data_IF_019171549587
#
_entry.id   IF_019171549587
#
_cell.length_a   1.000
_cell.length_b   1.000
_cell.length_c   1.000
_cell.angle_alpha   90.00
_cell.angle_beta   90.00
_cell.angle_gamma   90.00
#
_symmetry.space_group_name_H-M   'P 1'
#
loop_
_entity.id
_entity.type
_entity.pdbx_description
1 polymer ?
#
# COMPACT_ATOMS: atom_id res chain seq x y z
N UNK A 1 37.95 10.14 42.62
CA UNK A 1 36.84 9.22 43.32
C UNK A 1 35.91 10.07 44.68
N UNK A 2 36.34 11.05 44.89
CA UNK A 2 35.89 11.88 45.79
C UNK A 2 34.51 12.81 44.93
N UNK A 3 34.99 12.97 43.51
CA UNK A 3 33.83 13.87 43.03
C UNK A 3 32.21 12.38 42.94
N UNK A 4 32.74 11.39 42.56
CA UNK A 4 31.66 10.44 42.56
C UNK A 4 31.08 9.84 43.37
N UNK A 5 31.88 9.68 44.45
CA UNK A 5 31.03 9.58 46.14
C UNK A 5 30.31 10.89 46.39
N UNK A 6 30.70 11.90 46.07
CA UNK A 6 29.90 12.98 46.35
C UNK A 6 28.45 12.99 45.36
N UNK A 7 28.52 13.22 44.76
CA UNK A 7 27.36 13.12 43.56
C UNK A 7 26.36 11.58 43.63
N UNK A 8 27.45 10.50 44.27
CA UNK A 8 26.73 9.26 44.82
C UNK A 8 25.50 9.63 46.06
N UNK A 9 26.12 10.67 46.90
CA UNK A 9 25.52 10.80 47.98
C UNK A 9 24.25 11.86 47.99
N UNK A 10 25.05 13.14 47.11
CA UNK A 10 23.92 13.65 46.24
C UNK A 10 22.50 13.36 46.00
N UNK A 11 22.49 12.40 45.04
CA UNK A 11 21.75 11.80 44.16
C UNK A 11 20.97 10.06 45.76
N UNK A 12 21.53 9.97 46.73
CA UNK A 12 20.74 9.70 47.85
C UNK A 12 20.08 10.27 48.49
N UNK A 13 20.66 11.41 48.61
CA UNK A 13 19.99 12.47 49.60
C UNK A 13 18.51 13.00 48.89
N UNK A 14 18.73 13.06 47.48
CA UNK A 14 17.45 13.61 46.68
C UNK A 14 16.21 12.32 46.59
N UNK A 15 16.79 11.51 46.62
CA UNK A 15 15.74 10.13 46.57
C UNK A 15 14.92 9.85 47.74
N UNK A 16 16.05 10.48 48.80
CA UNK A 16 15.57 10.06 50.48
C UNK A 16 14.32 11.65 50.67
N UNK A 17 14.69 13.07 50.20
CA UNK A 17 14.30 13.78 50.12
C UNK A 17 12.44 13.47 49.16
N UNK A 18 12.74 12.97 48.14
CA UNK A 18 11.49 12.46 47.09
C UNK A 18 10.46 11.31 47.77
N UNK A 19 11.46 10.69 48.56
CA UNK A 19 10.77 9.65 49.76
C UNK A 19 9.92 10.01 50.71
N UNK A 20 10.51 11.11 51.27
CA UNK A 20 9.91 11.65 52.87
C UNK A 20 8.78 12.52 51.91
N UNK A 21 8.64 12.98 51.20
CA UNK A 21 7.45 13.42 51.03
C UNK A 21 6.02 12.75 50.69
N UNK A 22 6.48 11.35 51.06
CA UNK A 22 5.35 10.30 50.78
C UNK A 22 5.50 9.78 52.46
N UNK A 23 6.08 10.09 53.01
CA UNK A 23 5.98 9.79 54.54
C UNK A 23 4.88 10.27 55.20
N UNK A 24 3.89 11.25 55.05
CA UNK A 24 2.56 11.42 55.39
C UNK A 24 1.37 10.55 55.60
N UNK A 25 0.59 10.56 56.78
CA UNK A 25 -0.74 9.43 56.36
C UNK A 25 -1.40 9.94 54.70
N UNK A 26 -1.81 11.06 54.70
CA UNK A 26 -2.52 11.35 53.71
C UNK A 26 -2.00 11.77 52.26
N UNK A 27 -0.54 11.21 52.09
CA UNK A 27 0.49 11.12 51.12
C UNK A 27 -0.16 10.61 49.74
N UNK A 28 -0.37 8.85 50.07
CA UNK A 28 -1.33 7.86 49.35
C UNK A 28 -2.54 8.78 48.40
N UNK A 29 -3.33 9.05 49.38
CA UNK A 29 -4.69 9.72 48.95
C UNK A 29 -3.99 10.88 47.51
N UNK A 30 -3.91 11.92 48.40
CA UNK A 30 -3.03 13.24 47.44
C UNK A 30 -2.86 12.74 46.20
N UNK A 31 -1.50 12.01 46.21
CA UNK A 31 -1.02 11.20 45.11
C UNK A 31 -2.03 10.77 43.57
N UNK A 32 -3.08 9.76 44.36
CA UNK A 32 -4.02 9.13 43.71
C UNK A 32 -4.47 10.23 43.14
N UNK A 33 -5.42 11.49 44.03
CA UNK A 33 -6.01 12.40 43.18
C UNK A 33 -5.52 13.38 42.24
N UNK A 34 -4.38 13.45 42.58
CA UNK A 34 -3.02 14.40 41.75
C UNK A 34 -3.30 13.24 40.70
N UNK A 35 -2.70 12.21 40.35
CA UNK A 35 -2.60 10.82 39.03
C UNK A 35 -3.98 10.68 38.80
N UNK A 36 -5.17 11.30 39.05
CA UNK A 36 -6.32 11.18 38.86
C UNK A 36 -6.90 12.31 37.82
N UNK A 37 -6.34 13.54 38.38
CA UNK A 37 -6.52 14.76 38.07
C UNK A 37 -5.98 15.00 36.27
N UNK A 38 -4.74 14.33 36.36
CA UNK A 38 -3.35 13.96 35.27
C UNK A 38 -4.25 13.73 34.31
N UNK A 39 -4.83 12.70 34.88
CA UNK A 39 -5.33 11.53 33.75
C UNK A 39 -6.54 12.01 33.23
N UNK A 40 -7.81 13.30 33.86
CA UNK A 40 -8.38 13.81 32.98
C UNK A 40 -8.15 15.38 32.16
N UNK A 41 -6.93 15.58 32.92
CA UNK A 41 -6.38 16.93 31.93
C UNK A 41 -6.27 16.19 30.62
N UNK A 42 -5.47 15.10 30.24
CA UNK A 42 -4.50 14.43 29.54
C UNK A 42 -5.39 13.70 28.32
N UNK A 43 -6.56 13.33 29.13
CA UNK A 43 -7.67 12.43 28.27
C UNK A 43 -8.75 13.58 27.84
N UNK A 44 -8.59 14.95 28.64
CA UNK A 44 -9.62 15.60 27.60
C UNK A 44 -8.97 16.53 26.54
N UNK A 45 -7.70 16.74 26.57
CA UNK A 45 -7.05 17.19 25.90
C UNK A 45 -6.80 16.22 25.09
N UNK A 46 -6.21 14.68 25.01
CA UNK A 46 -6.47 13.42 24.03
C UNK A 46 -7.86 13.70 22.68
N UNK A 47 -9.19 13.77 23.89
CA UNK A 47 -10.99 13.58 22.99
C UNK A 47 -10.98 15.07 22.32
N UNK A 48 -10.56 15.75 22.70
CA UNK A 48 -10.87 17.68 22.03
C UNK A 48 -9.59 17.17 20.74
N UNK A 49 -8.73 16.74 20.79
CA UNK A 49 -8.10 16.56 19.38
C UNK A 49 -8.52 15.74 18.38
N UNK A 50 -8.53 14.50 18.47
CA UNK A 50 -9.19 13.64 18.25
C UNK A 50 -10.76 13.74 17.60
N UNK A 51 -11.80 14.59 18.19
CA UNK A 51 -12.84 15.21 17.77
C UNK A 51 -12.68 16.23 16.93
N UNK A 52 -11.68 16.99 17.03
CA UNK A 52 -11.31 18.09 16.17
C UNK A 52 -11.06 17.18 14.73
N UNK A 53 -10.17 16.01 14.39
CA UNK A 53 -10.15 15.45 13.36
C UNK A 53 -10.91 14.87 12.99
N UNK A 54 -11.88 14.32 13.94
CA UNK A 54 -13.00 13.44 13.07
C UNK A 54 -14.12 14.86 12.52
N UNK A 55 -14.05 15.31 13.22
CA UNK A 55 -15.02 16.56 12.65
C UNK A 55 -14.76 17.15 11.31
N UNK A 56 -13.32 17.44 10.91
CA UNK A 56 -12.84 17.59 9.64
C UNK A 56 -12.90 16.63 8.79
N UNK A 57 -12.83 15.45 8.80
CA UNK A 57 -12.96 14.32 8.03
C UNK A 57 -14.18 14.16 8.01
N UNK A 58 -15.26 14.69 8.94
CA UNK A 58 -16.33 14.18 8.50
C UNK A 58 -17.09 15.54 7.76
N UNK A 59 -16.97 16.47 8.12
CA UNK A 59 -16.77 17.77 6.82
C UNK A 59 -16.30 17.48 5.36
N UNK A 60 -15.41 16.89 5.64
CA UNK A 60 -14.96 16.53 4.24
C UNK A 60 -15.89 15.12 3.49
N UNK A 61 -15.85 14.45 4.10
CA UNK A 61 -17.27 13.00 3.58
C UNK A 61 -17.74 13.96 3.32
N UNK A 62 -18.83 14.67 4.11
CA UNK A 62 -20.18 15.59 3.77
C UNK A 62 -19.88 16.69 2.37
N UNK A 63 -19.43 17.24 2.15
CA UNK A 63 -18.64 17.70 0.79
C UNK A 63 -18.30 17.19 -0.40
N UNK A 64 -17.27 16.21 0.02
CA UNK A 64 -17.63 15.40 -1.24
C UNK A 64 -19.11 14.28 -1.66
N UNK A 65 -19.81 14.01 -0.58
CA UNK A 65 -21.30 13.79 -0.91
C UNK A 65 -21.99 14.83 -1.14
N UNK A 66 -21.83 15.76 -1.56
CA UNK A 66 -22.55 17.05 -2.04
C UNK A 66 -22.87 16.80 -3.30
N UNK A 67 -21.49 16.11 -4.44
CA UNK A 67 -21.18 15.99 -5.97
C UNK A 67 -21.45 14.75 -6.13
N UNK A 68 -22.47 14.24 -6.77
CA UNK A 68 -23.42 13.30 -6.87
C UNK A 68 -22.92 12.58 -8.65
N UNK A 69 -22.49 11.64 -8.66
CA UNK A 69 -21.94 10.85 -9.69
C UNK A 69 -20.28 11.47 -9.88
N UNK A 70 -19.54 10.07 -10.83
CA UNK A 70 -17.95 9.99 -11.37
C UNK A 70 -18.11 11.24 -11.69
N UNK A 71 -18.56 12.16 -12.62
CA UNK A 71 -18.33 13.24 -13.67
C UNK A 71 -18.72 14.63 -12.61
N UNK A 72 -19.43 14.52 -11.51
CA UNK A 72 -19.50 15.83 -11.06
C UNK A 72 -18.48 15.93 -10.06
N UNK A 73 -18.04 14.95 -9.40
CA UNK A 73 -16.40 14.83 -8.55
C UNK A 73 -15.57 15.81 -9.42
N UNK A 74 -15.44 15.28 -10.64
CA UNK A 74 -14.10 15.36 -11.44
C UNK A 74 -14.21 17.11 -12.13
N UNK A 75 -15.64 17.60 -12.60
CA UNK A 75 -15.67 19.04 -12.95
C UNK A 75 -15.40 19.84 -11.52
N UNK A 76 -16.02 19.64 -10.11
CA UNK A 76 -15.63 20.48 -9.22
C UNK A 76 -14.74 19.82 -8.45
N UNK A 77 -13.59 19.71 -8.84
CA UNK A 77 -12.32 19.43 -7.68
C UNK A 77 -11.98 20.63 -7.67
N UNK A 78 -11.59 21.40 -8.52
CA UNK A 78 -10.76 22.88 -8.01
C UNK A 78 -12.02 23.73 -7.13
N UNK A 79 -12.69 23.64 -7.00
CA UNK A 79 -14.35 24.02 -6.13
C UNK A 79 -14.05 23.66 -4.66
N UNK A 80 -13.80 22.41 -4.65
CA UNK A 80 -13.56 21.08 -3.21
C UNK A 80 -12.35 21.70 -2.93
N UNK A 81 -11.10 22.09 -3.91
CA UNK A 81 -9.87 22.27 -3.36
C UNK A 81 -9.95 23.72 -2.52
N UNK A 82 -10.41 24.61 -3.41
CA UNK A 82 -11.12 26.11 -2.91
C UNK A 82 -11.85 25.93 -1.10
N UNK A 83 -12.80 24.88 -1.70
CA UNK A 83 -13.69 24.89 -0.19
C UNK A 83 -12.78 24.56 1.15
N UNK A 84 -12.13 23.65 0.71
CA UNK A 84 -11.30 22.48 1.70
C UNK A 84 -9.91 23.99 2.18
N UNK A 85 -9.48 24.29 1.50
CA UNK A 85 -8.07 25.35 1.61
C UNK A 85 -8.70 26.56 2.47
N UNK A 86 -10.13 27.10 2.18
CA UNK A 86 -10.81 27.68 3.01
C UNK A 86 -11.29 27.63 4.35
N UNK A 87 -10.75 26.24 5.19
CA UNK A 87 -11.51 26.04 6.63
C UNK A 87 -10.27 26.54 7.57
N UNK A 88 -10.50 26.71 8.69
CA UNK A 88 -9.26 27.26 9.29
C UNK A 88 -8.92 26.57 10.50
N UNK A 89 -8.03 26.58 10.71
CA UNK A 89 -7.25 25.13 11.99
C UNK A 89 -6.08 24.48 11.63
N UNK A 90 -5.18 24.00 12.02
CA UNK A 90 -4.22 22.95 11.79
C UNK A 90 -4.23 22.02 11.55
N UNK A 91 -5.76 21.19 11.92
CA UNK A 91 -5.99 19.66 11.43
C UNK A 91 -6.58 20.10 9.88
N UNK A 92 -7.72 21.42 9.39
CA UNK A 92 -7.93 21.70 8.34
C UNK A 92 -7.06 21.48 7.49
N UNK A 93 -5.98 22.68 7.87
CA UNK A 93 -4.91 23.09 7.05
C UNK A 93 -3.89 21.69 6.37
N UNK A 94 -3.69 20.20 7.04
CA UNK A 94 -3.05 19.48 6.97
C UNK A 94 -4.16 18.21 6.30
N UNK A 95 -5.15 18.48 6.10
CA UNK A 95 -6.35 18.33 5.20
C UNK A 95 -6.20 18.94 3.41
N UNK A 96 -6.07 20.20 3.43
CA UNK A 96 -6.14 20.81 2.35
C UNK A 96 -4.73 20.61 1.49
N UNK A 97 -3.57 20.59 2.44
CA UNK A 97 -1.98 19.74 2.18
C UNK A 97 -2.21 18.20 1.35
N UNK A 98 -2.52 17.63 2.25
CA UNK A 98 -2.90 15.82 1.43
C UNK A 98 -3.68 15.87 0.24
N UNK A 99 -4.89 16.92 0.27
CA UNK A 99 -5.61 17.19 -1.00
C UNK A 99 -5.02 18.02 -2.08
N UNK A 100 -4.20 18.96 -1.68
CA UNK A 100 -3.21 19.57 -3.21
C UNK A 100 -2.27 17.91 -3.41
N UNK A 101 -1.64 17.36 -2.83
CA UNK A 101 -0.73 16.59 -3.25
C UNK A 101 -1.39 15.37 -4.02
N UNK A 102 -2.69 14.97 -3.37
CA UNK A 102 -3.43 13.67 -3.90
C UNK A 102 -3.91 14.38 -5.86
N UNK A 103 -4.28 16.07 -5.80
CA UNK A 103 -4.65 16.65 -6.88
C UNK A 103 -3.58 16.76 -8.00
N UNK A 104 -1.93 16.80 -7.50
CA UNK A 104 -1.00 16.68 -8.15
C UNK A 104 -1.03 15.40 -8.90
N UNK A 105 -1.79 14.12 -8.68
CA UNK A 105 -1.63 12.95 -9.21
C UNK A 105 -2.83 12.92 -10.06
N UNK A 106 -3.46 13.69 -10.40
CA UNK A 106 -4.72 13.96 -11.26
C UNK A 106 -4.34 14.37 -12.74
N UNK A 107 -4.75 13.30 -13.18
CA UNK A 107 -4.51 13.18 -15.14
C UNK A 107 -5.84 14.03 -15.85
N UNK A 108 -5.71 15.12 -16.17
CA UNK A 108 -6.22 16.54 -16.97
C UNK A 108 -6.92 15.37 -18.31
N UNK A 109 -8.43 15.48 -18.41
CA UNK A 109 -8.70 14.83 -19.71
C UNK A 109 -7.81 15.31 -20.82
N UNK A 110 -7.69 14.89 -22.05
CA UNK A 110 -7.45 15.26 -23.12
C UNK A 110 -8.91 15.34 -23.99
N UNK A 111 -9.07 16.83 -24.83
CA UNK A 111 -9.83 17.17 -25.54
C UNK A 111 -10.58 15.67 -25.97
N UNK A 112 -11.56 15.39 -26.09
CA UNK A 112 -12.51 14.69 -25.97
C UNK A 112 -13.10 13.47 -25.61
N UNK A 113 -12.20 13.39 -24.09
CA UNK A 113 -12.21 12.46 -23.43
C UNK A 113 -13.18 12.79 -22.09
N UNK A 114 -13.79 12.41 -21.51
CA UNK A 114 -14.31 13.35 -20.67
C UNK A 114 -14.00 12.80 -18.92
N UNK A 115 -14.04 13.46 -18.05
CA UNK A 115 -13.35 13.05 -16.77
C UNK A 115 -11.77 13.16 -16.56
N UNK A 116 -11.72 13.67 -15.44
CA UNK A 116 -10.49 13.79 -14.85
C UNK A 116 -10.10 12.24 -14.08
N UNK A 117 -9.18 12.07 -14.06
CA UNK A 117 -8.74 10.29 -13.73
C UNK A 117 -7.97 10.73 -12.91
N UNK A 118 -7.33 9.46 -11.85
CA UNK A 118 -6.53 9.69 -10.97
C UNK A 118 -5.68 8.38 -11.03
N UNK A 119 -4.32 8.28 -11.10
CA UNK A 119 -3.44 7.72 -11.23
C UNK A 119 -3.21 6.73 -10.26
N UNK A 120 -3.28 7.26 -8.66
CA UNK A 120 -2.95 7.05 -7.81
C UNK A 120 -4.33 6.68 -6.51
N UNK A 121 -4.49 5.46 -6.18
CA UNK A 121 -5.45 5.48 -5.37
C UNK A 121 -5.65 6.68 -4.14
N UNK A 122 -6.24 6.77 -3.63
CA UNK A 122 -6.95 8.00 -2.71
C UNK A 122 -6.76 7.34 -1.40
N UNK A 123 -6.32 5.95 -1.07
CA UNK A 123 -5.60 5.44 0.06
C UNK A 123 -4.70 5.53 0.26
N UNK A 124 -3.57 5.75 -0.69
CA UNK A 124 -2.61 6.01 0.16
C UNK A 124 -2.05 7.45 0.80
N UNK A 125 -2.80 8.82 -0.46
CA UNK A 125 -2.64 10.22 0.60
C UNK A 125 -3.66 10.02 1.89
N UNK A 126 -4.82 9.71 1.72
CA UNK A 126 -5.81 9.82 3.12
C UNK A 126 -5.57 8.73 3.76
N UNK A 127 -4.56 8.52 4.29
CA UNK A 127 -4.17 7.93 5.32
C UNK A 127 -3.51 8.29 6.86
N UNK A 128 -3.92 7.70 8.12
CA UNK A 128 -3.88 8.50 9.30
C UNK A 128 -2.29 8.84 9.98
N UNK A 129 -1.59 8.63 9.04
CA UNK A 129 -0.22 8.16 9.54
C UNK A 129 0.97 9.26 8.67
N UNK A 130 0.69 9.26 7.58
CA UNK A 130 0.72 10.46 6.63
C UNK A 130 0.46 11.95 6.64
N UNK A 131 -0.92 11.66 7.04
CA UNK A 131 -1.46 13.09 7.87
C UNK A 131 -1.31 13.55 9.26
N UNK A 132 -0.34 13.14 10.13
CA UNK A 132 -0.33 13.15 10.97
C UNK A 132 -1.01 13.06 12.36
N UNK A 133 -2.34 12.62 11.59
CA UNK A 133 -3.68 12.12 12.61
C UNK A 133 -3.83 10.86 13.36
N UNK A 134 -2.64 10.33 13.34
CA UNK A 134 -2.60 8.91 14.05
C UNK A 134 -1.96 9.42 15.13
N UNK A 135 -2.79 8.41 16.22
CA UNK A 135 -2.64 8.58 18.07
C UNK A 135 -1.51 8.02 18.02
N UNK A 136 -0.22 7.48 17.48
CA UNK A 136 1.01 7.04 18.02
C UNK A 136 1.96 7.89 19.00
N UNK A 137 1.66 9.07 18.91
CA UNK A 137 2.34 9.72 20.15
C UNK A 137 1.55 9.70 21.28
N UNK A 138 0.08 9.19 21.48
CA UNK A 138 -0.26 8.93 22.39
C UNK A 138 -0.05 7.65 23.20
N UNK A 139 0.19 6.89 22.72
CA UNK A 139 0.72 5.53 23.00
C UNK A 139 1.83 5.23 24.08
N UNK A 140 2.69 6.28 24.46
CA UNK A 140 3.43 6.04 25.69
C UNK A 140 2.96 6.47 26.79
N UNK A 141 1.78 7.09 26.60
CA UNK A 141 1.11 7.75 28.21
C UNK A 141 0.46 6.44 28.80
N UNK A 142 0.24 5.58 28.64
CA UNK A 142 -0.21 4.60 29.71
C UNK A 142 0.76 3.75 30.38
N UNK A 143 2.15 3.63 29.84
CA UNK A 143 3.41 3.26 30.42
C UNK A 143 3.45 4.20 30.99
N UNK A 144 3.09 5.42 31.13
CA UNK A 144 4.16 6.29 31.83
C UNK A 144 3.40 6.10 33.17
N UNK A 145 1.79 6.31 33.12
CA UNK A 145 0.54 6.38 34.69
C UNK A 145 1.66 4.88 35.43
N UNK A 146 1.36 3.66 34.69
CA UNK A 146 1.87 2.74 35.31
C UNK A 146 3.45 2.89 35.71
N UNK A 147 4.27 3.03 35.21
CA UNK A 147 5.57 3.44 35.85
C UNK A 147 6.03 4.77 36.89
N UNK A 148 4.93 5.86 36.74
CA UNK A 148 4.72 6.78 38.24
C UNK A 148 4.54 5.94 39.23
N UNK A 149 3.31 5.28 38.92
CA UNK A 149 2.55 4.69 40.04
C UNK A 149 3.38 3.70 40.70
N UNK A 150 4.32 2.84 40.09
CA UNK A 150 5.38 2.09 40.59
C UNK A 150 6.46 2.59 41.64
N UNK A 151 7.28 3.42 40.84
CA UNK A 151 8.25 4.17 40.92
C UNK A 151 7.65 5.00 42.56
N UNK A 152 6.79 5.73 42.84
CA UNK A 152 6.11 6.41 43.74
C UNK A 152 5.46 5.15 45.37
N UNK A 153 4.97 4.13 44.57
CA UNK A 153 5.04 2.79 45.77
C UNK A 153 6.35 2.60 46.18
N UNK A 154 7.67 2.16 45.49
CA UNK A 154 9.01 1.95 45.31
C UNK A 154 9.46 3.13 46.61
N UNK A 155 9.44 4.21 46.35
CA UNK A 155 9.88 5.46 47.08
C UNK A 155 9.21 5.25 48.78
N UNK A 156 7.65 5.08 48.41
CA UNK A 156 7.05 5.17 49.32
C UNK A 156 7.59 3.52 50.66
N UNK A 157 7.72 2.46 50.11
CA UNK A 157 8.35 1.47 50.66
C UNK A 157 9.96 1.43 51.45
N UNK A 158 10.11 2.72 50.87
CA UNK A 158 11.81 2.74 51.12
C UNK A 158 11.65 3.67 52.29
N UNK A 159 11.06 4.50 52.00
CA UNK A 159 10.83 5.57 53.30
C UNK A 159 10.06 4.54 54.78
N UNK A 160 9.35 4.09 54.49
CA UNK A 160 8.47 3.47 55.62
C UNK A 160 9.34 2.46 55.79
N UNK A 161 10.08 1.82 55.20
CA UNK A 161 11.72 0.71 55.93
C UNK A 161 12.48 1.76 56.72
N UNK A 162 13.07 3.34 56.27
CA UNK A 162 13.65 4.09 56.70
C UNK A 162 13.05 4.23 58.33
N UNK A 163 11.68 4.38 57.88
CA UNK A 163 11.05 4.80 59.85
C UNK A 163 11.00 4.16 60.38
N UNK A 164 10.67 2.70 59.94
CA UNK A 164 10.65 1.38 60.65
C UNK A 164 12.65 1.22 61.60
N UNK A 165 13.47 1.55 60.77
CA UNK A 165 14.66 1.05 61.10
C UNK A 165 15.18 1.73 62.07
N UNK A 166 14.49 3.44 62.05
CA UNK A 166 14.57 4.21 63.61
C UNK A 166 13.67 3.81 64.50
N UNK A 167 13.17 3.43 64.32
CA UNK A 167 11.91 3.15 65.31
C UNK A 167 12.64 2.01 66.27
N UNK A 168 13.11 1.16 65.61
CA UNK A 168 13.35 -0.15 65.71
C UNK A 168 15.02 0.12 66.67
N UNK A 169 15.76 1.01 66.40
CA UNK A 169 17.16 1.42 67.09
C UNK A 169 16.80 1.89 68.04
N UNK A 170 15.34 2.68 68.89
CA UNK A 170 14.98 2.92 69.77
C UNK A 170 14.54 2.68 70.60
N UNK A 171 14.19 1.61 70.20
CA UNK A 171 12.84 0.52 71.51
C UNK A 171 13.78 -0.69 71.82
N UNK A 172 14.00 -1.30 73.02
CA UNK A 172 14.35 -2.63 73.19
C UNK A 172 13.71 -3.48 73.53
N UNK A 173 12.17 -2.91 73.64
CA UNK A 173 11.24 -3.93 74.04
C UNK A 173 10.26 -4.75 72.77
N UNK A 174 9.56 -5.92 73.20
CA UNK A 174 9.28 -6.98 72.12
C UNK A 174 7.71 -6.49 71.72
N UNK A 175 7.04 -4.94 72.67
CA UNK A 175 6.01 -4.50 72.23
C UNK A 175 6.47 -3.30 71.52
N UNK A 176 7.46 -2.67 71.37
CA UNK A 176 7.89 -1.34 70.38
C UNK A 176 8.29 -2.42 68.59
N UNK A 177 8.83 -3.48 68.96
CA UNK A 177 9.03 -4.21 67.94
C UNK A 177 7.66 -4.21 66.59
N UNK A 178 6.91 -4.99 67.50
CA UNK A 178 5.49 -5.55 67.31
C UNK A 178 4.69 -4.28 66.72
N UNK A 179 4.36 -3.10 67.43
CA UNK A 179 3.82 -1.62 66.94
C UNK A 179 4.57 -1.45 65.71
N UNK A 180 5.88 -1.37 65.31
CA UNK A 180 7.02 -0.56 64.34
C UNK A 180 6.70 -1.94 63.00
N UNK A 181 6.37 -2.96 63.41
CA UNK A 181 6.66 -4.50 62.25
C UNK A 181 4.56 -3.72 61.59
N UNK A 182 3.78 -3.36 62.84
CA UNK A 182 2.34 -3.01 62.62
C UNK A 182 2.45 -1.91 61.44
N UNK A 183 2.82 -0.70 62.18
CA UNK A 183 3.13 0.52 61.23
C UNK A 183 3.70 0.22 59.94
N UNK A 184 4.91 -0.89 59.80
CA UNK A 184 5.70 -0.64 58.27
C UNK A 184 4.35 -1.50 57.70
N UNK A 185 3.33 -2.40 58.16
CA UNK A 185 2.74 -3.18 57.07
C UNK A 185 1.59 -2.23 56.64
N UNK A 186 0.95 -1.33 57.64
CA UNK A 186 0.24 -0.63 57.34
C UNK A 186 -0.03 0.41 56.35
N UNK A 187 1.47 0.71 56.69
CA UNK A 187 2.19 2.23 55.66
C UNK A 187 2.30 1.45 54.21
N UNK A 188 2.87 0.01 54.07
CA UNK A 188 3.02 -0.40 52.87
C UNK A 188 2.02 -1.10 51.92
N UNK A 189 0.67 -1.31 53.25
CA UNK A 189 -0.63 -1.17 52.34
C UNK A 189 -1.29 -0.03 51.52
N UNK A 190 -0.69 1.04 52.55
CA UNK A 190 -1.41 2.22 51.78
C UNK A 190 -0.30 2.58 50.42
N UNK A 191 0.59 2.18 50.47
CA UNK A 191 1.86 2.56 49.26
C UNK A 191 1.38 1.68 47.78
N UNK A 192 0.45 0.36 48.01
CA UNK A 192 0.33 -0.22 47.01
C UNK A 192 -0.90 0.72 46.28
N UNK A 193 -1.60 1.44 47.01
CA UNK A 193 -2.76 2.11 46.32
C UNK A 193 -2.42 3.08 45.29
N UNK A 194 -1.14 3.80 45.59
CA UNK A 194 -0.70 4.47 44.65
C UNK A 194 -0.25 3.69 43.49
N UNK A 195 0.53 2.78 42.99
CA UNK A 195 0.61 1.65 42.07
C UNK A 195 -0.86 1.07 41.73
N UNK A 196 -1.85 0.76 42.23
CA UNK A 196 -2.95 0.59 41.45
C UNK A 196 -3.94 1.79 40.80
N UNK A 197 -3.53 2.92 41.44
CA UNK A 197 -4.37 3.94 40.75
C UNK A 197 -3.49 4.50 39.24
N UNK A 198 -2.44 4.08 39.30
CA UNK A 198 -1.71 4.10 38.68
C UNK A 198 -1.87 2.75 37.17
N UNK A 199 -2.12 2.40 37.59
CA UNK A 199 -2.28 0.95 36.86
C UNK A 199 -4.07 0.96 36.09
N UNK A 200 -4.48 1.84 37.08
CA UNK A 200 -6.56 2.14 36.69
C UNK A 200 -6.23 2.93 35.99
N UNK A 201 -5.54 4.08 35.92
CA UNK A 201 -5.39 4.92 35.19
C UNK A 201 -5.05 4.74 33.32
N UNK A 202 -4.05 4.07 33.83
CA UNK A 202 -3.04 3.57 32.08
C UNK A 202 -4.18 2.69 31.53
N UNK A 203 -4.83 1.75 32.31
CA UNK A 203 -6.09 0.73 31.59
C UNK A 203 -7.29 1.74 31.28
N UNK A 204 -7.87 2.84 31.45
CA UNK A 204 -8.37 3.90 31.45
C UNK A 204 -7.97 4.51 30.18
N UNK A 205 -6.79 4.93 30.38
CA UNK A 205 -6.57 6.04 28.97
C UNK A 205 -6.30 5.04 28.03
N UNK A 206 -6.08 4.01 27.97
CA UNK A 206 -5.68 2.72 27.05
C UNK A 206 -7.03 2.06 26.13
N UNK A 207 -8.16 1.91 27.16
CA UNK A 207 -9.36 1.82 25.90
C UNK A 207 -9.95 3.06 25.33
N UNK A 208 -10.00 4.21 25.89
CA UNK A 208 -9.77 5.59 25.60
C UNK A 208 -9.24 5.76 24.35
N UNK A 209 -8.14 5.59 24.80
CA UNK A 209 -6.69 5.68 23.33
C UNK A 209 -7.41 4.17 22.34
N UNK A 210 -7.29 3.37 22.24
CA UNK A 210 -8.19 2.32 21.35
C UNK A 210 -9.29 2.71 20.62
N UNK A 211 -10.49 3.01 21.37
CA UNK A 211 -11.84 3.19 21.17
C UNK A 211 -11.37 4.76 19.99
N UNK A 212 -10.85 5.61 20.29
CA UNK A 212 -10.73 6.83 19.96
C UNK A 212 -9.99 6.52 18.60
N UNK A 213 -8.96 5.64 18.39
CA UNK A 213 -8.45 5.43 17.06
C UNK A 213 -9.00 5.05 16.44
N UNK A 214 -9.86 3.67 16.54
CA UNK A 214 -10.61 2.94 16.05
C UNK A 214 -11.74 4.23 15.02
N UNK A 215 -12.39 5.01 15.93
CA UNK A 215 -13.50 5.98 15.47
C UNK A 215 -12.82 6.57 14.21
N UNK A 216 -11.21 7.50 14.89
CA UNK A 216 -11.01 8.22 13.70
C UNK A 216 -10.24 7.84 12.47
N UNK A 217 -10.03 6.34 12.34
CA UNK A 217 -10.07 5.50 11.22
C UNK A 217 -10.98 4.98 10.92
N UNK A 218 -11.84 4.68 11.32
CA UNK A 218 -13.38 4.46 10.33
C UNK A 218 -13.55 5.97 9.80
N UNK A 219 -13.58 7.13 10.18
CA UNK A 219 -13.48 8.38 9.52
C UNK A 219 -12.98 8.46 8.38
N UNK A 220 -11.59 8.08 8.26
CA UNK A 220 -10.25 8.35 7.36
C UNK A 220 -11.12 7.52 6.39
N UNK A 221 -11.45 5.67 6.84
CA UNK A 221 -11.92 4.52 6.10
C UNK A 221 -13.15 5.55 5.16
N UNK A 222 -13.91 6.08 5.43
CA UNK A 222 -15.20 6.55 5.12
C UNK A 222 -15.17 7.65 3.83
N UNK A 223 -14.12 8.58 4.27
CA UNK A 223 -13.72 9.60 2.95
C UNK A 223 -13.27 8.51 2.27
N UNK A 224 -11.97 8.07 2.35
CA UNK A 224 -10.98 7.41 1.37
C UNK A 224 -11.90 6.53 0.04
N UNK A 225 -13.42 5.98 0.84
CA UNK A 225 -14.32 4.95 0.05
C UNK A 225 -14.91 5.82 -0.92
N UNK A 226 -15.14 6.84 -0.22
CA UNK A 226 -16.45 8.17 -0.60
C UNK A 226 -15.47 8.90 -1.87
N UNK A 227 -14.26 8.93 -1.87
CA UNK A 227 -13.10 9.09 -2.79
C UNK A 227 -13.46 8.24 -3.98
N UNK A 228 -13.16 7.12 -3.85
CA UNK A 228 -12.65 5.97 -4.56
C UNK A 228 -13.76 5.67 -5.15
N UNK A 229 -15.20 5.66 -4.68
CA UNK A 229 -16.51 5.36 -5.30
C UNK A 229 -16.92 6.67 -6.17
N UNK A 230 -16.30 7.62 -6.19
CA UNK A 230 -16.60 8.82 -7.18
C UNK A 230 -15.62 9.37 -8.16
N UNK A 231 -14.28 9.04 -8.26
CA UNK A 231 -13.24 9.32 -8.88
C UNK A 231 -12.90 7.85 -10.20
N UNK A 232 -12.67 8.37 -11.42
CA UNK A 232 -12.28 6.97 -12.10
C UNK A 232 -11.00 6.82 -12.33
N UNK A 233 -10.54 5.76 -11.34
CA UNK A 233 -8.98 5.01 -10.93
C UNK A 233 -8.55 4.26 -12.49
N UNK A 234 -7.74 4.84 -12.92
CA UNK A 234 -6.84 4.21 -14.66
C UNK A 234 -6.01 3.69 -13.79
N UNK A 235 -5.60 2.09 -13.84
CA UNK A 235 -4.13 1.63 -13.45
C UNK A 235 -3.68 1.57 -14.49
N UNK A 236 -1.95 1.22 -14.32
CA UNK A 236 -1.38 1.33 -15.29
C UNK A 236 -1.28 0.42 -16.41
N UNK A 237 -1.98 -0.98 -15.73
CA UNK A 237 -2.36 -2.17 -16.62
C UNK A 237 -3.30 -1.76 -17.59
N UNK A 238 -4.24 -0.96 -17.06
CA UNK A 238 -5.50 -0.69 -18.60
C UNK A 238 -5.05 0.17 -19.05
N UNK A 239 -3.85 1.25 -18.63
CA UNK A 239 -3.31 2.05 -20.18
C UNK A 239 -2.51 1.23 -20.59
N UNK A 240 -1.84 0.22 -20.42
CA UNK A 240 -0.90 -0.89 -20.95
C UNK A 240 -1.78 -1.39 -22.15
N UNK A 241 -3.09 -1.72 -21.92
CA UNK A 241 -3.71 -2.62 -22.53
C UNK A 241 -4.43 -2.07 -23.83
N UNK A 242 -4.80 -0.56 -23.16
CA UNK A 242 -5.21 0.33 -24.08
C UNK A 242 -4.11 0.79 -25.52
N UNK A 243 -2.94 0.82 -24.78
CA UNK A 243 -1.85 1.10 -25.82
C UNK A 243 -1.34 -0.33 -26.52
N UNK A 244 -1.67 -1.22 -26.05
CA UNK A 244 -1.44 -2.54 -26.85
C UNK A 244 -2.37 -2.05 -27.89
N UNK A 245 -3.88 -1.98 -27.30
CA UNK A 245 -4.56 -2.21 -28.46
C UNK A 245 -4.34 -1.31 -29.70
N UNK A 246 -3.98 -0.12 -29.49
CA UNK A 246 -3.70 1.23 -30.53
C UNK A 246 -2.80 0.94 -31.13
N UNK A 247 -1.92 -0.25 -30.74
CA UNK A 247 -0.57 0.00 -31.47
C UNK A 247 -1.00 -1.26 -32.64
N UNK A 248 -2.02 -2.21 -31.88
CA UNK A 248 -2.58 -3.27 -32.80
C UNK A 248 -3.50 -2.67 -34.19
N UNK A 249 -4.15 -1.66 -33.66
CA UNK A 249 -4.72 -1.22 -34.40
C UNK A 249 -4.08 -0.22 -35.66
N UNK A 250 -3.43 0.64 -35.14
CA UNK A 250 -2.02 1.29 -36.26
C UNK A 250 -1.79 0.38 -36.91
N UNK A 251 -1.23 -0.99 -36.52
CA UNK A 251 -0.35 -1.84 -37.82
C UNK A 251 -1.51 -2.42 -38.46
N UNK A 252 -2.92 -2.27 -38.11
CA UNK A 252 -3.48 -2.98 -38.88
C UNK A 252 -4.08 -2.02 -40.31
N UNK A 253 -4.31 -0.45 -39.98
CA UNK A 253 -4.27 0.61 -40.31
C UNK A 253 -3.33 0.81 -41.57
N UNK A 254 -2.25 0.81 -41.12
CA UNK A 254 -0.60 0.27 -41.76
C UNK A 254 -0.78 -0.63 -43.04
N UNK A 255 -1.07 -1.88 -42.81
CA UNK A 255 -1.25 -2.56 -43.75
C UNK A 255 -2.28 -2.66 -44.43
N UNK A 256 -3.79 -1.99 -44.27
CA UNK A 256 -4.78 -1.07 -45.24
C UNK A 256 -3.72 -0.69 -46.36
N UNK A 257 -3.55 0.72 -45.31
CA UNK A 257 -2.39 1.30 -46.38
C UNK A 257 -1.49 0.95 -47.15
N UNK A 258 -0.59 -0.03 -47.11
CA UNK A 258 0.17 -0.66 -47.94
C UNK A 258 0.20 -1.44 -49.22
N UNK A 259 -1.55 -2.03 -48.76
CA UNK A 259 -2.21 -2.55 -49.41
C UNK A 259 -2.54 -1.61 -50.97
N UNK A 260 -3.38 -0.95 -50.25
CA UNK A 260 -3.85 0.57 -50.75
C UNK A 260 -3.38 1.45 -52.08
N UNK A 261 -2.04 1.45 -51.29
CA UNK A 261 -0.92 2.49 -52.08
C UNK A 261 -0.20 1.56 -52.80
N UNK A 262 -0.10 -0.01 -53.12
CA UNK A 262 0.10 -0.97 -54.43
C UNK A 262 -0.82 -1.48 -55.37
N UNK A 263 -2.35 -1.03 -54.99
CA UNK A 263 -3.57 -1.20 -55.87
C UNK A 263 -3.01 -0.15 -57.00
N UNK A 264 -3.09 1.21 -55.41
CA UNK A 264 -3.15 2.44 -56.69
C UNK A 264 -2.05 2.84 -57.87
N UNK A 265 -0.67 1.94 -57.33
CA UNK A 265 0.57 1.76 -58.17
C UNK A 265 0.66 1.15 -59.40
N UNK A 266 0.16 -0.16 -59.05
CA UNK A 266 0.37 -1.43 -60.01
C UNK A 266 -0.77 -1.10 -61.19
N UNK A 267 -2.30 -0.27 -60.74
CA UNK A 267 -2.92 -0.41 -62.16
C UNK A 267 -2.62 0.42 -63.27
N UNK A 268 -1.90 1.66 -62.73
CA UNK A 268 -1.51 2.65 -63.87
C UNK A 268 -0.34 2.12 -65.01
N UNK A 269 0.10 1.48 -64.08
CA UNK A 269 1.67 1.06 -64.87
C UNK A 269 1.48 -0.25 -65.50
N UNK A 270 0.49 -1.14 -64.90
CA UNK A 270 -0.17 -2.45 -66.15
C UNK A 270 -0.79 -1.82 -67.33
N UNK A 271 -1.11 -0.55 -67.42
CA UNK A 271 -1.89 0.35 -68.45
C UNK A 271 -1.61 0.91 -69.84
N UNK A 272 -0.04 1.25 -68.97
CA UNK A 272 1.18 2.25 -69.96
C UNK A 272 1.88 1.15 -70.63
N UNK A 273 2.43 0.03 -69.98
CA UNK A 273 3.03 -0.92 -70.90
C UNK A 273 2.13 -1.85 -72.38
N UNK A 274 1.13 -1.56 -71.97
CA UNK A 274 0.63 -2.35 -72.89
C UNK A 274 0.05 -1.32 -74.02
N UNK A 275 -0.31 0.10 -74.11
CA UNK A 275 -0.58 0.63 -74.61
C UNK A 275 0.54 0.88 -75.64
N UNK A 276 1.80 0.69 -75.35
CA UNK A 276 3.00 1.20 -76.38
C UNK A 276 3.16 0.12 -77.71
N UNK A 277 3.01 -0.86 -77.52
CA UNK A 277 3.34 -2.23 -78.27
C UNK A 277 2.07 -2.46 -80.18
N UNK A 278 0.87 -1.47 -79.76
CA UNK A 278 0.15 -1.66 -80.94
C UNK A 278 0.15 -0.13 -81.87
N UNK A 279 0.95 0.55 -81.59
CA UNK A 279 0.61 1.75 -82.45
C UNK A 279 2.33 1.80 -83.72
N UNK A 280 2.65 0.78 -84.13
CA UNK A 280 4.35 0.92 -84.87
C UNK A 280 3.76 0.10 -86.21
N UNK A 281 3.01 -0.70 -86.00
CA UNK A 281 2.55 -1.74 -87.01
C UNK A 281 1.90 -1.21 -88.21
N UNK A 282 0.58 -0.33 -88.09
CA UNK A 282 0.27 0.36 -89.28
C UNK A 282 0.91 0.98 -90.14
N UNK A 283 1.89 1.93 -89.74
CA UNK A 283 2.81 3.05 -90.34
C UNK A 283 3.46 2.01 -91.72
N UNK A 284 4.03 1.21 -91.47
CA UNK A 284 4.57 0.34 -92.66
C UNK A 284 3.89 -0.27 -93.98
N UNK A 285 3.13 -0.55 -93.97
CA UNK A 285 1.75 -1.05 -95.27
C UNK A 285 1.50 0.30 -95.79
N UNK A 286 1.53 1.64 -95.63
CA UNK A 286 0.71 2.43 -96.34
C UNK A 286 2.24 3.19 -97.18
N UNK A 287 3.49 2.74 -97.31
CA UNK A 287 4.49 3.51 -97.65
C UNK A 287 4.37 3.15 -99.53
N UNK A 288 4.13 1.97 -99.92
CA UNK A 288 4.33 0.89 -100.66
C UNK A 288 3.87 1.36 -102.48
N UNK A 289 2.58 2.48 -102.22
CA UNK A 289 1.73 2.59 -103.35
C UNK A 289 1.65 3.97 -104.02
N UNK A 290 2.75 4.75 -103.57
CA UNK A 290 2.64 6.28 -103.80
C UNK A 290 3.42 6.84 -104.25
N UNK A 291 4.74 6.36 -105.20
CA UNK A 291 5.88 6.60 -105.67
C UNK A 291 5.80 7.64 -106.38
N UNK A 292 5.23 7.44 -107.21
CA UNK A 292 5.53 7.73 -108.93
C UNK A 292 4.90 8.89 -109.62
N UNK A 293 4.02 9.49 -108.99
CA UNK A 293 3.00 10.76 -109.25
C UNK A 293 3.02 11.61 -108.05
N UNK A 294 3.40 11.19 -106.58
CA UNK A 294 3.77 11.84 -105.18
C UNK A 294 5.01 12.50 -105.44
N UNK A 295 6.01 12.26 -106.35
CA UNK A 295 7.15 12.96 -105.57
C UNK A 295 7.32 14.56 -106.36
N UNK A 296 6.99 14.97 -106.92
CA UNK A 296 6.63 16.69 -106.89
C UNK A 296 5.70 17.36 -106.08
N UNK A 297 4.27 16.73 -106.16
CA UNK A 297 3.69 17.23 -104.89
C UNK A 297 4.14 16.81 -103.57
N UNK A 298 4.30 15.95 -103.31
CA UNK A 298 5.37 15.50 -102.27
C UNK A 298 6.92 16.49 -101.65
N UNK A 299 7.51 16.67 -102.90
CA UNK A 299 8.30 17.58 -102.78
C UNK A 299 7.88 19.28 -101.97
N UNK A 300 6.68 19.54 -102.40
CA UNK A 300 6.18 20.69 -102.11
C UNK A 300 5.71 20.77 -100.60
N UNK A 301 4.54 19.44 -100.43
CA UNK A 301 3.81 19.13 -99.39
C UNK A 301 5.27 18.69 -98.01
N UNK A 302 5.90 18.08 -98.17
CA UNK A 302 6.92 17.83 -97.58
C UNK A 302 7.45 19.29 -96.81
N UNK A 303 8.25 20.18 -97.96
CA UNK A 303 8.58 21.39 -97.64
C UNK A 303 7.92 22.25 -96.55
N UNK A 304 6.33 22.10 -96.89
CA UNK A 304 5.61 23.10 -96.05
C UNK A 304 5.00 21.81 -94.69
N UNK A 305 5.10 20.73 -94.48
CA UNK A 305 5.74 19.91 -93.48
C UNK A 305 6.89 19.85 -92.82
N UNK A 306 7.68 20.14 -93.51
CA UNK A 306 9.27 19.61 -92.71
C UNK A 306 9.75 21.09 -91.69
N UNK A 307 8.75 22.57 -92.56
CA UNK A 307 8.19 23.68 -91.74
C UNK A 307 7.62 23.17 -90.83
N UNK A 308 6.51 22.82 -90.68
CA UNK A 308 5.26 22.71 -89.49
C UNK A 308 6.19 21.72 -88.70
N UNK A 309 6.97 20.48 -88.63
CA UNK A 309 7.14 19.92 -88.72
C UNK A 309 8.88 20.55 -87.82
N UNK A 310 9.37 21.25 -88.23
CA UNK A 310 10.51 22.02 -87.68
C UNK A 310 9.59 22.97 -86.04
N UNK A 311 8.74 23.34 -86.52
CA UNK A 311 7.88 24.21 -85.68
C UNK A 311 7.74 23.49 -84.65
N UNK A 312 6.73 22.18 -84.94
CA UNK A 312 6.75 21.14 -83.56
C UNK A 312 7.55 20.62 -83.10
N UNK A 313 8.93 20.46 -83.86
CA UNK A 313 9.81 19.90 -83.01
C UNK A 313 10.50 21.08 -81.91
N UNK A 314 10.48 22.20 -82.42
CA UNK A 314 11.14 23.31 -81.42
C UNK A 314 10.07 23.28 -80.46
N UNK A 315 8.78 23.51 -81.00
CA UNK A 315 7.60 23.09 -79.86
C UNK A 315 7.67 22.30 -78.35
N UNK A 316 8.67 20.85 -79.32
CA UNK A 316 8.41 19.76 -78.31
C UNK A 316 9.95 20.04 -77.39
N UNK A 317 11.00 20.40 -78.17
CA UNK A 317 12.31 20.65 -77.66
C UNK A 317 12.18 21.63 -76.60
N UNK A 318 11.35 23.09 -76.40
CA UNK A 318 11.06 23.96 -75.31
C UNK A 318 10.13 23.04 -74.45
N UNK A 319 8.91 22.37 -74.61
CA UNK A 319 8.43 21.54 -73.80
C UNK A 319 9.08 19.95 -73.04
N UNK A 320 9.71 19.76 -73.33
CA UNK A 320 11.04 18.81 -73.08
C UNK A 320 12.19 19.47 -72.21
N UNK A 321 12.37 20.64 -72.77
CA UNK A 321 13.14 21.61 -72.01
C UNK A 321 12.84 22.19 -70.35
N UNK A 322 11.73 22.41 -70.61
CA UNK A 322 10.46 22.67 -69.38
C UNK A 322 10.85 21.55 -68.47
N UNK A 323 9.89 20.11 -69.25
CA UNK A 323 9.89 19.18 -68.55
C UNK A 323 11.27 18.42 -67.93
N UNK A 324 12.05 18.71 -68.47
CA UNK A 324 13.48 18.55 -67.96
C UNK A 324 14.06 18.76 -66.65
N UNK A 325 13.45 20.31 -66.37
CA UNK A 325 13.66 21.62 -65.75
C UNK A 325 12.59 21.11 -64.47
N UNK A 326 11.72 20.79 -64.54
CA UNK A 326 10.58 20.36 -63.60
C UNK A 326 11.07 19.40 -63.07
N UNK A 327 11.57 17.94 -63.66
CA UNK A 327 12.20 16.91 -63.24
C UNK A 327 13.41 16.76 -62.84
N UNK A 328 14.65 17.77 -63.20
CA UNK A 328 15.48 17.92 -61.88
C UNK A 328 15.22 18.76 -60.86
N UNK A 329 13.98 19.75 -60.62
CA UNK A 329 13.82 20.10 -59.39
C UNK A 329 12.59 18.99 -58.73
N UNK A 330 12.75 18.36 -59.01
CA UNK A 330 11.27 17.45 -58.44
C UNK A 330 12.73 16.17 -57.74
N UNK A 331 13.93 15.88 -58.58
CA UNK A 331 14.67 15.08 -58.47
C UNK A 331 15.12 15.47 -56.73
N UNK A 332 15.90 16.92 -57.52
CA UNK A 332 16.59 17.71 -56.55
C UNK A 332 15.66 17.58 -54.53
N UNK A 333 14.15 17.86 -54.50
CA UNK A 333 13.04 17.58 -53.34
C UNK A 333 13.45 16.24 -53.19
N UNK A 334 13.29 15.50 -53.96
CA UNK A 334 13.11 13.88 -53.78
C UNK A 334 14.39 13.48 -52.86
N UNK A 335 15.83 14.00 -53.61
CA UNK A 335 17.09 13.68 -52.91
C UNK A 335 17.11 14.25 -51.41
N UNK A 336 16.73 15.72 -51.05
CA UNK A 336 16.70 16.31 -49.78
C UNK A 336 15.98 15.17 -49.08
N UNK A 337 14.41 15.09 -49.30
CA UNK A 337 13.62 14.34 -48.61
C UNK A 337 14.30 13.04 -48.19
N UNK A 338 14.87 11.93 -49.56
CA UNK A 338 15.41 10.72 -48.60
C UNK A 338 16.28 11.03 -47.71
N UNK A 339 17.25 11.90 -47.86
CA UNK A 339 18.51 12.42 -46.93
C UNK A 339 17.87 12.88 -45.77
N UNK A 340 16.89 13.22 -45.92
CA UNK A 340 15.64 13.80 -44.12
C UNK A 340 15.52 12.28 -44.32
N UNK A 341 14.58 11.08 -44.46
CA UNK A 341 14.18 10.14 -44.20
C UNK A 341 15.37 9.16 -43.74
N UNK A 342 16.40 8.61 -44.32
CA UNK A 342 17.56 8.21 -43.64
C UNK A 342 18.04 8.49 -42.46
N UNK A 343 18.29 9.75 -42.14
CA UNK A 343 18.39 10.85 -40.98
C UNK A 343 17.49 10.25 -39.51
N UNK A 344 16.71 10.19 -39.89
CA UNK A 344 15.67 9.74 -39.21
C UNK A 344 15.50 8.29 -38.59
N UNK A 345 15.45 7.54 -39.66
CA UNK A 345 16.29 5.85 -39.58
C UNK A 345 16.81 5.79 -38.34
N UNK A 346 18.12 6.87 -38.90
CA UNK A 346 19.42 6.14 -38.20
C UNK A 346 19.16 6.65 -36.64
N UNK A 347 18.01 8.02 -35.83
CA UNK A 347 18.13 8.05 -34.85
C UNK A 347 17.07 7.26 -34.16
N UNK A 348 16.07 6.76 -34.97
CA UNK A 348 15.14 5.20 -34.80
C UNK A 348 16.12 4.41 -34.57
N UNK A 349 16.83 4.15 -34.72
CA UNK A 349 17.72 2.95 -34.77
C UNK A 349 18.27 2.83 -33.96
N UNK A 350 18.91 4.28 -33.65
CA UNK A 350 19.49 4.37 -32.17
C UNK A 350 19.02 4.61 -30.77
N UNK A 351 17.54 4.99 -30.99
CA UNK A 351 16.48 4.76 -29.58
C UNK A 351 16.45 3.13 -29.40
N UNK A 352 15.88 2.32 -30.94
CA UNK A 352 15.71 0.73 -30.56
C UNK A 352 17.15 0.71 -30.03
N UNK A 353 18.49 0.59 -30.35
CA UNK A 353 19.54 0.07 -29.63
C UNK A 353 19.27 0.00 -28.24
N UNK A 354 19.41 1.72 -27.96
CA UNK A 354 19.16 1.70 -26.51
C UNK A 354 18.19 1.35 -25.68
N UNK A 355 16.89 1.36 -26.34
CA UNK A 355 15.64 0.59 -25.88
C UNK A 355 15.95 -0.85 -25.12
N UNK A 356 16.42 -1.52 -26.38
CA UNK A 356 16.84 -2.85 -26.24
C UNK A 356 18.09 -3.43 -25.07
N UNK A 357 18.99 -2.34 -25.17
CA UNK A 357 20.20 -2.18 -23.95
C UNK A 357 18.78 -2.19 -22.40
N UNK A 358 18.12 -1.25 -22.70
CA UNK A 358 17.90 -0.70 -20.88
C UNK A 358 17.08 -1.89 -20.84
N UNK A 359 15.99 -2.31 -22.04
CA UNK A 359 15.83 -3.41 -21.62
C UNK A 359 16.48 -4.86 -20.94
N UNK A 360 17.53 -5.20 -21.32
CA UNK A 360 18.30 -6.03 -20.92
C UNK A 360 18.56 -5.64 -19.88
N UNK A 361 19.23 -4.54 -19.27
CA UNK A 361 19.65 -3.84 -18.07
C UNK A 361 18.60 -4.56 -16.99
N UNK A 362 17.20 -3.73 -16.97
CA UNK A 362 16.12 -4.59 -16.41
C UNK A 362 15.75 -5.38 -15.99
N UNK A 363 16.07 -6.51 -17.25
CA UNK A 363 15.72 -8.07 -16.45
C UNK A 363 16.34 -8.45 -15.42
N UNK A 364 17.65 -8.15 -16.01
CA UNK A 364 18.74 -9.30 -14.59
C UNK A 364 17.82 -8.63 -13.24
N UNK A 365 17.38 -7.47 -12.39
CA UNK A 365 17.31 -7.08 -11.56
C UNK A 365 15.68 -7.87 -11.07
N UNK A 366 14.90 -7.87 -12.20
CA UNK A 366 13.67 -8.45 -12.03
C UNK A 366 13.55 -9.68 -11.82
N UNK A 367 14.75 -10.44 -12.36
CA UNK A 367 14.76 -12.35 -12.48
C UNK A 367 15.94 -12.10 -10.85
N UNK A 368 16.82 -11.63 -10.44
CA UNK A 368 17.12 -11.46 -9.51
C UNK A 368 15.92 -11.17 -8.24
N UNK A 369 15.18 -10.25 -8.20
CA UNK A 369 13.81 -9.90 -7.32
C UNK A 369 13.33 -11.23 -6.94
N UNK A 370 12.83 -12.00 -8.52
CA UNK A 370 11.93 -13.00 -8.44
C UNK A 370 12.61 -13.63 -7.68
N UNK A 371 13.88 -14.47 -8.11
CA UNK A 371 14.52 -15.29 -6.73
C UNK A 371 14.58 -15.22 -5.58
N UNK A 372 14.73 -14.14 -5.14
CA UNK A 372 14.58 -12.93 -3.77
C UNK A 372 13.42 -13.44 -3.10
N UNK A 373 12.16 -13.01 -3.83
CA UNK A 373 11.21 -13.41 -3.43
C UNK A 373 10.37 -14.95 -2.99
N UNK A 374 10.76 -15.79 -4.30
CA UNK A 374 10.91 -17.20 -3.94
C UNK A 374 11.59 -17.71 -2.49
N UNK A 375 12.58 -17.41 -2.49
CA UNK A 375 14.19 -17.71 -1.16
C UNK A 375 12.86 -17.33 -0.06
N UNK A 376 12.45 -16.38 0.12
CA UNK A 376 11.54 -15.40 0.89
C UNK A 376 9.97 -16.82 1.45
N UNK A 377 9.93 -16.54 -0.11
CA UNK A 377 8.06 -17.56 0.32
C UNK A 377 8.70 -18.62 0.79
N UNK A 378 9.69 -19.75 0.25
CA UNK A 378 10.33 -20.87 1.27
C UNK A 378 10.71 -20.61 2.54
N UNK A 379 11.12 -19.87 2.74
CA UNK A 379 11.71 -19.83 4.09
C UNK A 379 10.22 -19.11 5.21
N UNK A 380 9.38 -17.99 4.46
CA UNK A 380 7.88 -18.58 5.35
C UNK A 380 7.36 -19.82 5.58
N UNK A 381 7.29 -20.29 4.41
CA UNK A 381 6.41 -21.34 4.47
C UNK A 381 7.18 -22.80 5.38
N UNK A 382 8.64 -22.57 5.68
CA UNK A 382 9.38 -23.51 6.07
C UNK A 382 9.26 -22.72 7.90
N UNK A 383 8.98 -21.62 8.28
CA UNK A 383 8.48 -21.05 9.64
C UNK A 383 7.62 -21.13 9.91
N UNK A 384 6.31 -20.93 9.06
CA UNK A 384 4.82 -21.49 9.25
C UNK A 384 4.51 -22.31 9.44
N UNK A 385 5.50 -23.39 9.37
CA UNK A 385 5.35 -25.22 9.49
C UNK A 385 5.73 -25.07 11.11
N UNK A 386 6.49 -24.78 11.25
CA UNK A 386 7.84 -24.93 12.47
C UNK A 386 7.30 -24.03 14.02
N UNK A 387 6.15 -23.13 13.64
CA UNK A 387 5.37 -21.87 14.31
C UNK A 387 4.11 -23.16 14.68
N UNK A 388 3.46 -23.86 13.62
CA UNK A 388 2.41 -24.59 13.63
C UNK A 388 2.52 -26.07 14.45
N UNK A 389 3.84 -26.51 14.14
CA UNK A 389 4.39 -28.40 15.08
C UNK A 389 4.49 -27.24 16.71
N UNK A 390 4.97 -26.05 16.94
CA UNK A 390 5.60 -25.53 18.27
C UNK A 390 4.22 -25.45 18.83
N UNK A 391 3.41 -24.70 18.10
CA UNK A 391 1.95 -24.28 18.74
C UNK A 391 1.02 -25.86 18.96
N UNK A 392 1.45 -26.57 18.61
CA UNK A 392 0.68 -27.64 18.62
C UNK A 392 0.96 -29.02 19.70
N UNK A 393 2.31 -28.71 19.75
CA UNK A 393 3.25 -29.45 20.98
C UNK A 393 3.02 -28.73 22.44
N UNK A 394 2.66 -26.59 22.33
CA UNK A 394 2.08 -26.40 23.86
C UNK A 394 0.54 -26.51 23.77
N UNK A 395 -0.16 -26.33 22.76
CA UNK A 395 -1.52 -27.14 23.65
C UNK A 395 -1.71 -28.20 23.87
N UNK A 396 -0.85 -29.05 23.50
CA UNK A 396 -0.95 -30.84 23.80
C UNK A 396 -0.34 -30.65 25.45
N UNK A 397 0.44 -30.09 25.76
CA UNK A 397 1.16 -29.25 27.16
C UNK A 397 -0.42 -29.17 28.19
N UNK A 398 -0.43 -27.69 27.59
CA UNK A 398 -1.64 -27.34 28.42
C UNK A 398 -2.87 -28.01 28.70
N UNK A 399 -3.06 -28.61 27.85
CA UNK A 399 -4.52 -29.91 27.79
C UNK A 399 -4.07 -30.57 28.91
N UNK A 400 -2.84 -31.44 28.84
CA UNK A 400 -2.54 -32.56 29.55
C UNK A 400 -1.99 -32.03 31.22
N UNK A 401 -1.97 -30.37 31.40
CA UNK A 401 -1.93 -29.84 32.63
C UNK A 401 -3.59 -29.45 33.19
N UNK A 402 -4.33 -29.17 32.59
CA UNK A 402 -5.59 -28.99 32.73
C UNK A 402 -6.67 -30.21 33.31
N UNK A 403 -6.11 -31.00 32.28
CA UNK A 403 -6.76 -32.99 32.49
C UNK A 403 -6.15 -33.21 34.05
N UNK A 404 -4.88 -32.64 34.20
CA UNK A 404 -3.98 -33.27 35.33
C UNK A 404 -4.65 -32.32 36.57
N UNK A 405 -5.01 -30.97 36.76
CA UNK A 405 -5.62 -30.03 37.60
C UNK A 405 -7.14 -30.70 37.74
N UNK A 406 -7.71 -30.77 36.48
CA UNK A 406 -9.31 -31.68 37.26
C UNK A 406 -9.34 -32.66 37.25
N UNK A 407 -8.69 -33.41 37.10
CA UNK A 407 -8.26 -34.81 38.16
C UNK A 407 -8.20 -34.82 39.33
N UNK A 408 -6.80 -34.01 39.62
CA UNK A 408 -6.67 -33.59 41.13
C UNK A 408 -7.43 -32.86 41.75
N UNK A 409 -8.64 -31.84 41.70
CA UNK A 409 -9.58 -31.59 41.86
C UNK A 409 -10.69 -32.46 42.18
N UNK A 410 -11.03 -33.88 41.57
CA UNK A 410 -12.07 -34.49 41.27
C UNK A 410 -11.40 -35.17 42.34
N UNK A 411 -10.40 -36.09 42.63
CA UNK A 411 -9.89 -36.54 43.79
C UNK A 411 -9.93 -36.01 45.30
N UNK A 412 -9.73 -34.53 45.18
CA UNK A 412 -9.75 -33.80 46.33
C UNK A 412 -11.30 -33.85 46.82
N UNK A 413 -12.26 -33.47 45.75
CA UNK A 413 -13.60 -33.44 46.42
C UNK A 413 -14.29 -34.69 46.52
N UNK A 414 -14.04 -35.84 46.09
CA UNK A 414 -13.88 -37.21 46.44
C UNK A 414 -13.41 -37.34 48.12
N UNK A 415 -12.37 -37.20 48.66
CA UNK A 415 -11.75 -37.32 49.58
C UNK A 415 -12.35 -36.40 50.66
N UNK A 416 -12.95 -35.03 49.98
CA UNK A 416 -13.84 -34.16 51.30
C UNK A 416 -15.10 -34.87 50.95
N UNK A 417 -15.71 -35.72 50.46
CA UNK A 417 -17.23 -36.07 50.61
C UNK A 417 -17.03 -37.61 51.26
N UNK A 418 -16.03 -38.08 51.40
CA UNK A 418 -15.96 -39.64 52.18
C UNK A 418 -16.41 -38.77 53.41
N UNK A 419 -15.63 -37.45 53.78
CA UNK A 419 -15.51 -36.76 54.91
C UNK A 419 -16.40 -36.18 55.37
N UNK A 420 -17.32 -35.64 54.32
CA UNK A 420 -18.98 -34.69 54.71
C UNK A 420 -20.02 -35.38 54.81
N UNK A 421 -20.16 -36.76 54.21
CA UNK A 421 -20.88 -37.42 54.62
C UNK A 421 -21.64 -37.38 56.00
N UNK A 422 -20.91 -37.00 57.04
CA UNK A 422 -20.95 -36.62 58.61
C UNK A 422 -22.04 -35.23 58.23
N UNK A 423 -22.48 -34.13 57.38
CA UNK A 423 -23.18 -33.05 57.67
C UNK A 423 -24.35 -33.62 56.37
N UNK A 424 -25.46 -32.77 56.78
CA UNK A 424 -26.67 -32.31 55.71
C UNK A 424 -26.64 -32.22 54.37
N UNK A 425 -27.31 -33.45 53.93
CA UNK A 425 -27.28 -33.77 52.22
C UNK A 425 -27.45 -32.72 51.52
N UNK A 426 -27.37 -31.20 51.65
CA UNK A 426 -27.55 -30.36 50.90
C UNK A 426 -25.94 -29.82 50.09
N UNK A 427 -25.03 -30.60 50.73
CA UNK A 427 -23.56 -30.42 50.72
C UNK A 427 -23.43 -31.46 49.24
N UNK A 428 -23.86 -33.07 49.45
CA UNK A 428 -23.87 -33.69 48.77
C UNK A 428 -24.25 -33.32 47.16
N UNK A 429 -25.79 -32.51 47.02
CA UNK A 429 -26.47 -32.15 46.10
C UNK A 429 -24.70 -30.93 45.15
N UNK A 430 -25.01 -30.07 45.96
CA UNK A 430 -23.82 -29.56 45.59
C UNK A 430 -22.45 -29.44 45.04
N UNK A 431 -21.86 -30.91 45.85
CA UNK A 431 -20.62 -31.46 44.78
C UNK A 431 -21.14 -32.25 43.71
N UNK A 432 -22.59 -32.97 44.11
CA UNK A 432 -22.74 -33.83 42.80
C UNK A 432 -23.25 -32.44 41.57
N UNK A 433 -23.61 -31.53 41.81
CA UNK A 433 -23.44 -30.36 40.23
C UNK A 433 -22.14 -30.20 40.28
N UNK A 434 -21.50 -29.66 40.75
CA UNK A 434 -20.07 -29.25 40.72
C UNK A 434 -18.74 -30.75 39.79
N UNK A 435 -18.74 -31.87 40.57
CA UNK A 435 -18.62 -33.24 39.90
C UNK A 435 -19.07 -33.03 38.44
N UNK A 436 -20.43 -32.82 37.88
CA UNK A 436 -21.77 -32.93 36.95
C UNK A 436 -20.31 -31.99 35.69
N UNK A 437 -20.40 -30.25 36.58
CA UNK A 437 -19.78 -29.24 35.83
C UNK A 437 -18.27 -29.78 35.27
N UNK A 438 -17.43 -30.15 36.06
CA UNK A 438 -16.42 -30.52 35.82
C UNK A 438 -16.00 -31.58 35.02
N UNK A 439 -16.68 -32.40 34.98
CA UNK A 439 -17.23 -33.85 33.96
C UNK A 439 -17.12 -32.95 32.33
N UNK A 440 -18.29 -31.71 32.66
CA UNK A 440 -19.06 -31.46 31.46
C UNK A 440 -17.75 -30.24 30.88
N UNK A 441 -16.52 -29.46 31.80
CA UNK A 441 -15.75 -28.95 31.26
C UNK A 441 -14.89 -29.47 30.67
N UNK A 442 -14.27 -30.50 31.42
CA UNK A 442 -13.04 -31.56 30.76
C UNK A 442 -13.17 -32.00 29.61
N UNK A 443 -14.85 -32.83 29.00
CA UNK A 443 -15.27 -32.81 28.10
C UNK A 443 -15.52 -32.03 26.87
N UNK A 444 -15.64 -31.12 27.17
CA UNK A 444 -15.44 -29.98 26.25
C UNK A 444 -14.40 -28.74 26.15
N UNK A 445 -12.98 -29.35 27.20
CA UNK A 445 -11.97 -28.60 26.53
C UNK A 445 -10.90 -30.46 25.96
N UNK A 446 -11.51 -31.43 25.91
CA UNK A 446 -10.75 -32.24 25.40
C UNK A 446 -11.49 -32.31 23.47
N UNK A 447 -12.93 -31.78 23.42
CA UNK A 447 -13.27 -31.79 22.56
C UNK A 447 -13.03 -30.77 21.56
N UNK A 448 -12.81 -29.44 22.50
CA UNK A 448 -11.98 -28.12 21.95
C UNK A 448 -10.68 -28.56 21.12
N UNK A 449 -10.24 -28.89 21.86
CA UNK A 449 -8.38 -29.83 21.73
C UNK A 449 -8.65 -30.85 20.77
N UNK A 450 -9.37 -31.74 20.51
CA UNK A 450 -9.60 -32.20 18.96
C UNK A 450 -10.18 -32.01 17.86
N UNK A 451 -10.43 -30.69 18.12
CA UNK A 451 -10.93 -30.22 16.90
C UNK A 451 -10.13 -28.78 16.39
N UNK A 452 -9.24 -28.49 17.39
CA UNK A 452 -8.03 -27.62 16.86
C UNK A 452 -7.05 -28.46 16.73
N UNK A 453 -6.65 -29.59 16.73
CA UNK A 453 -5.78 -30.80 16.70
C UNK A 453 -6.03 -30.92 14.81
N UNK A 454 -7.45 -31.33 14.40
CA UNK A 454 -7.85 -31.59 13.24
C UNK A 454 -7.71 -29.95 12.29
N UNK A 455 -8.23 -28.78 12.75
CA UNK A 455 -7.55 -27.78 11.70
C UNK A 455 -6.08 -27.65 11.58
N UNK A 456 -5.57 -27.74 12.84
CA UNK A 456 -3.97 -27.62 12.08
C UNK A 456 -3.41 -28.50 11.57
N UNK A 457 -3.63 -29.87 11.39
CA UNK A 457 -3.95 -31.51 10.60
C UNK A 457 -3.75 -30.44 8.97
N UNK A 458 -5.27 -29.77 8.86
CA UNK A 458 -5.82 -29.24 7.58
C UNK A 458 -4.85 -28.34 6.95
N UNK A 459 -4.58 -27.34 7.92
CA UNK A 459 -3.55 -26.27 7.60
C UNK A 459 -2.12 -26.98 7.25
N UNK A 460 -1.59 -28.01 7.63
CA UNK A 460 -0.41 -27.75 7.59
C UNK A 460 -0.57 -29.16 6.35
N UNK A 461 -1.27 -29.80 6.12
CA UNK A 461 -1.46 -30.72 4.96
C UNK A 461 -1.39 -29.37 3.37
N UNK A 462 -2.36 -28.18 4.37
CA UNK A 462 -2.38 -27.52 2.74
C UNK A 462 -0.89 -26.71 2.38
N UNK A 463 -0.48 -26.44 3.52
CA UNK A 463 1.76 -25.26 3.85
C UNK A 463 1.97 -26.39 3.13
N UNK A 464 2.13 -27.95 3.12
CA UNK A 464 3.28 -28.98 2.38
C UNK A 464 2.56 -28.90 0.87
N UNK A 465 0.95 -29.25 0.50
CA UNK A 465 0.85 -28.50 -0.36
C UNK A 465 1.28 -27.20 -1.39
N UNK A 466 1.36 -26.23 -0.51
CA UNK A 466 1.83 -25.20 -1.24
C UNK A 466 3.29 -25.31 -1.45
N UNK A 467 3.82 -25.64 -0.63
CA UNK A 467 5.72 -25.58 -0.59
C UNK A 467 6.37 -26.82 -1.57
N UNK A 468 5.27 -27.77 -1.92
CA UNK A 468 5.53 -28.76 -3.20
C UNK A 468 5.48 -28.17 -4.63
N UNK A 469 4.36 -27.38 -4.45
CA UNK A 469 3.80 -27.07 -5.66
C UNK A 469 5.09 -25.83 -5.78
N UNK A 470 5.15 -24.86 -5.23
CA UNK A 470 6.56 -23.96 -5.07
C UNK A 470 7.71 -24.68 -5.30
N UNK A 471 8.30 -25.84 -5.15
CA UNK A 471 9.25 -26.60 -5.72
C UNK A 471 9.40 -27.27 -6.85
N UNK A 472 8.19 -27.05 -7.72
CA UNK A 472 7.66 -27.41 -9.09
C UNK A 472 8.19 -26.23 -10.09
N UNK A 473 8.26 -24.96 -9.42
CA UNK A 473 8.54 -23.61 -10.16
C UNK A 473 9.93 -23.73 -10.66
N UNK A 474 10.65 -24.62 -11.63
CA UNK A 474 11.47 -24.13 -12.40
C UNK A 474 11.45 -23.42 -13.90
N UNK A 475 11.84 -22.22 -13.55
CA UNK A 475 11.92 -21.12 -15.04
C UNK A 475 12.79 -21.71 -15.82
N UNK A 476 11.69 -22.14 -16.60
CA UNK A 476 12.60 -22.54 -18.13
C UNK A 476 13.10 -21.89 -18.76
N UNK A 477 14.30 -21.49 -18.77
CA UNK A 477 15.11 -20.74 -19.25
C UNK A 477 16.50 -21.42 -19.72
N UNK A 478 16.14 -22.52 -21.11
CA UNK A 478 17.04 -22.94 -21.67
C UNK A 478 16.63 -22.69 -23.04
N UNK A 479 17.96 -21.47 -23.88
CA UNK A 479 18.31 -21.26 -24.80
C UNK A 479 18.42 -21.60 -25.74
N UNK A 480 17.44 -22.02 -26.60
CA UNK A 480 18.13 -22.59 -27.57
C UNK A 480 19.77 -22.61 -28.26
N UNK A 481 20.44 -23.55 -27.80
CA UNK A 481 21.58 -23.25 -28.71
C UNK A 481 21.56 -23.57 -30.38
N UNK A 482 22.49 -22.50 -30.76
CA UNK A 482 22.29 -21.89 -32.22
C UNK A 482 23.50 -22.86 -32.45
#
# INVERSE_FOLDING_TARGET
MENLITIGIATRDLVLALASLLKQPWAPGLFSLALVVVLLVVLVVFLITVRSRIGVLKRATKLIRRYHGNEGLQHNLEEISAELSSWKGADAAHLAETWSEFRETTIEPRAGQHGIRNAIRPSVFFNLEEMGFGVSGWRSAPGLFVSVGLAATFLGLIAALQQTGESLQVGSDDAAVTGALTQLLSVASAKFIMSLTGLMCSIVFTVVLRRAGNHLEAAMRRLTHDLEKRLNFVSLEDIAERQLNAIVEQRDHMQKLNHELIAAISEPLHAAVTSGANQVGDMVQSLAGSLSNGLVAAMTATSDRLDSASGKLAGLATEISSAAEQFSVAAERTAVGLDGAARRLEVVSDNLARAGNGLADAAGPVVKAAEKTATATEQIAKSSVEMVETARKTMASERDLVVAAASSIMEQIKSFEARAAAYDGQLERAFKTFTEEIGRSISEVENHSDNVHRQYADALGTLQSVIENAKAFQPESERPVA
#
